data_IF_786445452215
#
_entry.id   IF_786445452215
#
_cell.length_a   1.000
_cell.length_b   1.000
_cell.length_c   1.000
_cell.angle_alpha   90.00
_cell.angle_beta   90.00
_cell.angle_gamma   90.00
#
_symmetry.space_group_name_H-M   'P 1'
#
loop_
_entity.id
_entity.type
_entity.pdbx_description
1 polymer ?
#
# COMPACT_ATOMS: atom_id res chain seq x y z
N UNK A 1 13.06 -22.57 -14.40
CA UNK A 1 13.79 -21.94 -14.96
C UNK A 1 14.37 -20.76 -13.48
N UNK A 2 15.41 -20.55 -13.43
CA UNK A 2 15.76 -19.00 -12.68
C UNK A 2 15.06 -17.72 -13.05
N UNK A 3 14.18 -16.99 -12.18
CA UNK A 3 13.87 -15.92 -12.65
C UNK A 3 14.88 -14.68 -12.75
N UNK A 4 14.90 -13.51 -13.67
CA UNK A 4 15.32 -12.90 -14.25
C UNK A 4 15.80 -11.82 -13.72
N UNK A 5 16.86 -11.50 -13.05
CA UNK A 5 16.85 -10.32 -12.03
C UNK A 5 17.11 -9.41 -12.93
N UNK A 6 16.35 -8.01 -11.99
CA UNK A 6 16.05 -6.95 -12.71
C UNK A 6 17.19 -6.13 -12.27
N UNK A 7 17.73 -5.48 -12.92
CA UNK A 7 18.87 -4.35 -12.31
C UNK A 7 18.31 -3.33 -11.54
N UNK A 8 19.61 -2.72 -10.61
CA UNK A 8 19.20 -1.72 -10.13
C UNK A 8 18.92 -0.67 -11.39
N UNK A 9 18.17 0.80 -10.66
CA UNK A 9 18.60 2.03 -11.35
C UNK A 9 17.32 2.00 -12.31
N UNK A 10 17.02 3.32 -12.70
CA UNK A 10 15.66 3.64 -13.58
C UNK A 10 16.12 2.90 -15.11
N UNK A 11 14.71 2.42 -15.56
CA UNK A 11 14.66 1.97 -16.88
C UNK A 11 14.12 2.96 -17.88
N UNK A 12 13.51 4.22 -17.63
CA UNK A 12 13.60 5.43 -17.88
C UNK A 12 14.76 6.46 -18.03
N UNK A 13 14.73 7.15 -19.03
CA UNK A 13 15.74 8.41 -18.78
C UNK A 13 15.14 9.57 -18.05
N UNK A 14 14.24 9.68 -18.62
CA UNK A 14 13.53 10.89 -17.92
C UNK A 14 12.61 10.74 -17.02
N UNK A 15 12.29 11.08 -16.15
CA UNK A 15 11.10 10.95 -14.74
C UNK A 15 9.33 10.72 -15.83
N UNK A 16 8.77 9.57 -15.74
CA UNK A 16 7.48 9.44 -16.19
C UNK A 16 6.67 10.89 -15.71
N UNK A 17 5.65 11.33 -15.99
CA UNK A 17 4.63 12.37 -15.91
C UNK A 17 4.18 11.81 -14.48
N UNK A 18 4.37 12.88 -13.24
CA UNK A 18 3.73 13.03 -12.69
C UNK A 18 1.87 13.57 -12.58
N UNK A 19 1.34 12.35 -11.73
CA UNK A 19 -0.17 12.97 -11.87
C UNK A 19 -0.38 13.65 -11.56
N UNK A 20 -1.61 14.77 -12.28
CA UNK A 20 -1.91 15.91 -11.62
C UNK A 20 -2.82 16.44 -10.69
N UNK A 21 -3.28 15.48 -9.73
CA UNK A 21 -3.66 15.53 -8.23
C UNK A 21 -2.66 15.48 -7.72
N UNK A 22 -1.59 15.22 -7.60
CA UNK A 22 -0.28 15.24 -6.42
C UNK A 22 0.11 16.61 -6.95
N UNK A 23 0.22 16.92 -8.22
CA UNK A 23 0.68 18.51 -8.42
C UNK A 23 -0.05 19.45 -7.76
N UNK A 24 -1.43 19.39 -7.85
CA UNK A 24 -2.55 20.31 -7.19
C UNK A 24 -2.73 20.38 -5.53
N UNK A 25 -2.47 18.79 -5.06
CA UNK A 25 -2.31 18.72 -3.30
C UNK A 25 -0.78 19.56 -2.94
N UNK A 26 0.26 19.21 -3.68
CA UNK A 26 1.81 20.11 -3.56
C UNK A 26 1.71 21.31 -3.49
N UNK A 27 0.65 21.93 -4.53
CA UNK A 27 0.67 24.01 -4.84
C UNK A 27 -0.19 24.43 -3.71
N UNK A 28 -1.10 23.47 -3.29
CA UNK A 28 -2.45 23.54 -2.06
C UNK A 28 -1.56 23.57 -0.80
N UNK A 29 -0.82 22.95 -0.52
CA UNK A 29 0.42 23.20 0.36
C UNK A 29 1.46 23.99 0.28
N UNK A 30 1.35 24.79 -0.42
CA UNK A 30 2.46 25.95 -1.14
C UNK A 30 4.03 25.35 -0.61
N UNK A 31 4.36 24.17 -1.36
CA UNK A 31 5.14 23.10 -1.08
C UNK A 31 5.90 23.19 -2.68
N UNK A 32 7.13 22.16 -2.64
CA UNK A 32 7.41 21.91 -3.99
C UNK A 32 7.69 20.11 -3.50
N UNK A 33 7.94 19.91 -4.73
CA UNK A 33 8.28 18.00 -4.47
C UNK A 33 9.66 18.19 -3.90
N UNK A 34 10.59 18.82 -4.25
CA UNK A 34 12.23 18.93 -3.97
C UNK A 34 11.87 19.09 -2.38
N UNK A 35 11.14 19.94 -1.94
CA UNK A 35 11.33 20.69 -0.36
C UNK A 35 10.73 19.21 0.39
N UNK A 36 9.83 18.82 -0.11
CA UNK A 36 8.93 17.19 0.63
C UNK A 36 10.05 16.15 0.62
N UNK A 37 10.78 15.94 -0.53
CA UNK A 37 11.37 15.06 -0.26
C UNK A 37 12.79 15.13 0.85
N UNK A 38 13.01 16.51 0.73
CA UNK A 38 14.29 16.93 1.64
C UNK A 38 13.71 16.91 3.02
N UNK A 39 12.75 16.95 2.99
CA UNK A 39 11.89 17.01 4.58
C UNK A 39 11.84 15.38 4.81
N UNK A 40 11.00 14.53 4.22
CA UNK A 40 11.07 13.47 4.54
C UNK A 40 12.58 12.44 4.88
N UNK A 41 13.94 13.04 3.86
CA UNK A 41 14.91 12.39 3.86
C UNK A 41 15.59 12.94 5.26
N UNK A 42 15.35 14.48 5.74
CA UNK A 42 16.11 14.91 6.49
C UNK A 42 15.36 14.48 8.33
N UNK A 43 13.80 13.97 7.92
CA UNK A 43 13.03 12.87 9.34
C UNK A 43 13.97 11.41 8.72
N UNK A 44 14.07 11.08 7.92
CA UNK A 44 14.75 9.69 8.21
C UNK A 44 16.04 9.88 8.81
N UNK A 45 16.68 10.70 8.52
CA UNK A 45 17.99 11.14 8.44
C UNK A 45 18.23 11.16 10.18
N UNK A 46 17.65 11.60 10.65
CA UNK A 46 17.83 12.54 12.30
C UNK A 46 16.80 11.50 13.02
N UNK A 47 16.19 10.66 12.81
CA UNK A 47 15.35 9.45 13.32
C UNK A 47 16.00 8.06 13.30
N UNK A 48 17.48 7.51 14.40
CA UNK A 48 17.65 6.61 14.46
C UNK A 48 17.19 5.63 14.89
N UNK A 49 16.08 6.24 15.70
CA UNK A 49 14.94 4.77 16.53
C UNK A 49 14.12 4.52 15.45
N UNK A 50 13.32 5.20 14.70
CA UNK A 50 12.53 5.03 13.10
C UNK A 50 13.64 4.19 12.59
N UNK A 51 14.35 4.18 12.13
CA UNK A 51 15.83 3.44 10.91
C UNK A 51 16.14 2.32 11.79
N UNK A 52 16.06 2.36 12.95
CA UNK A 52 15.87 0.76 13.80
C UNK A 52 15.10 -0.19 13.58
N UNK A 53 13.21 0.75 13.94
CA UNK A 53 12.33 -0.25 13.25
C UNK A 53 12.36 -0.66 11.93
N UNK A 54 12.74 0.28 10.86
CA UNK A 54 12.51 0.07 9.18
C UNK A 54 13.71 -1.33 9.18
N UNK A 55 14.49 -1.59 9.77
CA UNK A 55 15.73 -2.49 9.57
C UNK A 55 14.72 -3.41 10.18
N UNK A 56 14.12 -4.01 11.53
CA UNK A 56 13.95 -4.41 12.02
C UNK A 56 12.78 -5.04 11.72
N UNK A 57 11.48 -4.06 10.63
CA UNK A 57 10.27 -4.80 10.00
C UNK A 57 11.74 -5.34 8.78
N UNK A 58 11.78 -4.59 8.22
CA UNK A 58 12.26 -5.30 6.58
C UNK A 58 13.12 -7.05 6.98
N UNK A 59 14.14 -6.99 7.69
CA UNK A 59 14.62 -8.33 8.20
C UNK A 59 13.26 -9.05 8.70
N UNK A 60 12.55 -9.03 9.38
CA UNK A 60 11.32 -10.32 9.76
C UNK A 60 10.96 -10.61 8.25
N UNK A 61 10.78 -9.85 7.47
CA UNK A 61 10.23 -9.86 6.10
C UNK A 61 11.17 -10.70 5.16
N UNK A 62 12.15 -10.54 5.24
CA UNK A 62 13.68 -11.16 4.00
C UNK A 62 13.45 -10.23 3.17
N UNK A 63 13.33 -8.62 3.53
CA UNK A 63 13.51 -7.96 2.80
C UNK A 63 14.91 -6.80 2.92
N UNK A 64 15.56 -6.12 1.73
CA UNK A 64 16.01 -5.23 2.00
C UNK A 64 15.52 -4.00 2.47
N UNK A 65 15.95 -3.09 3.33
CA UNK A 65 15.69 -2.15 4.26
C UNK A 65 15.26 -0.73 3.20
N UNK A 66 16.37 -0.50 1.86
CA UNK A 66 16.04 0.20 0.90
C UNK A 66 14.83 -0.03 0.66
N UNK A 67 13.57 -0.80 0.70
CA UNK A 67 12.54 -0.91 -0.39
C UNK A 67 11.43 -0.45 0.97
N UNK A 68 11.43 -0.41 2.14
CA UNK A 68 10.22 0.24 2.87
C UNK A 68 11.13 1.63 2.92
N UNK A 69 12.63 2.29 2.73
CA UNK A 69 12.94 3.54 2.88
C UNK A 69 12.12 4.34 1.67
N UNK A 70 12.68 3.83 0.10
CA UNK A 70 11.65 4.12 -1.08
C UNK A 70 10.36 4.28 -0.86
N UNK A 71 9.45 2.88 -0.48
CA UNK A 71 7.96 3.36 -0.35
C UNK A 71 7.54 4.40 0.58
N UNK A 72 8.14 4.57 2.10
CA UNK A 72 8.08 6.21 2.40
C UNK A 72 8.38 7.19 1.57
N UNK A 73 9.43 7.52 1.10
CA UNK A 73 10.09 9.02 0.51
C UNK A 73 9.49 9.02 -0.96
N UNK A 74 9.03 7.81 -1.84
CA UNK A 74 7.92 8.18 -2.65
C UNK A 74 6.91 8.59 -2.29
N UNK A 75 6.12 8.02 -1.07
CA UNK A 75 4.70 8.39 -0.33
C UNK A 75 4.74 10.12 0.06
N UNK A 76 5.49 10.17 0.92
CA UNK A 76 5.71 11.81 1.77
C UNK A 76 6.35 12.62 0.73
N UNK A 77 7.05 12.41 -1.13
CA UNK A 77 7.64 13.30 -1.57
C UNK A 77 5.91 13.38 -2.63
N UNK A 78 5.15 12.82 -3.04
CA UNK A 78 4.15 12.99 -4.06
C UNK A 78 2.79 12.88 -3.64
N UNK A 79 2.79 11.98 -2.62
CA UNK A 79 1.21 12.54 -1.94
C UNK A 79 0.39 12.78 -0.53
N UNK A 80 1.90 13.10 0.43
CA UNK A 80 1.13 13.46 1.81
C UNK A 80 2.92 14.25 1.93
N UNK A 81 2.74 14.98 3.26
CA UNK A 81 4.00 15.44 3.64
C UNK A 81 3.65 14.83 5.07
N UNK A 82 5.30 15.08 5.44
CA UNK A 82 5.67 13.65 6.33
C UNK A 82 5.39 14.50 8.15
N UNK A 83 5.37 16.17 8.27
CA UNK A 83 4.88 17.01 8.88
C UNK A 83 4.26 17.41 9.27
N UNK A 84 3.01 17.29 8.35
CA UNK A 84 1.74 17.94 8.75
C UNK A 84 0.64 17.32 9.77
N UNK A 85 0.76 15.94 10.00
CA UNK A 85 -0.23 15.01 10.31
C UNK A 85 0.08 14.61 11.58
N UNK A 86 1.19 14.12 12.30
CA UNK A 86 1.31 13.36 13.69
C UNK A 86 -0.25 14.09 14.77
N UNK A 87 -0.66 15.68 14.45
CA UNK A 87 -1.45 16.15 15.36
C UNK A 87 -3.09 15.50 14.58
N UNK A 88 -3.03 15.69 12.84
CA UNK A 88 -4.29 15.26 12.20
C UNK A 88 -4.35 13.74 12.10
N UNK A 89 -3.45 12.82 12.58
CA UNK A 89 -3.49 11.30 12.89
C UNK A 89 -4.18 11.20 14.10
N UNK A 90 -4.14 12.13 15.60
CA UNK A 90 -4.51 11.85 16.91
C UNK A 90 -5.90 12.14 16.98
N UNK A 91 -6.45 13.12 16.16
CA UNK A 91 -7.53 13.72 15.58
C UNK A 91 -8.60 12.76 15.12
N UNK A 92 -8.03 12.18 14.41
CA UNK A 92 -8.86 10.90 12.99
C UNK A 92 -8.61 9.55 14.11
N UNK A 93 -7.54 8.95 14.77
CA UNK A 93 -7.60 8.17 15.74
C UNK A 93 -8.71 8.22 16.81
N UNK A 94 -8.60 9.72 17.54
CA UNK A 94 -10.41 9.51 18.33
C UNK A 94 -11.27 9.95 17.45
N UNK A 95 -11.70 9.66 16.33
CA UNK A 95 -12.91 9.37 15.34
C UNK A 95 -12.89 8.03 15.24
N UNK A 96 -12.05 6.92 14.94
CA UNK A 96 -11.88 5.74 14.78
C UNK A 96 -11.91 5.14 16.17
N UNK A 97 -11.99 5.69 17.64
CA UNK A 97 -11.75 4.78 19.00
C UNK A 97 -13.71 4.83 19.47
N UNK A 98 -14.55 5.50 18.77
CA UNK A 98 -15.80 4.90 19.58
C UNK A 98 -16.55 4.05 18.60
N UNK A 99 -17.07 2.66 19.90
CA UNK A 99 -17.16 1.76 19.73
C UNK A 99 -18.47 1.63 18.73
N UNK A 100 -18.89 2.64 17.95
CA UNK A 100 -19.92 2.43 16.70
C UNK A 100 -19.83 2.21 15.28
N UNK A 101 -18.52 2.34 14.98
CA UNK A 101 -17.68 2.43 13.32
C UNK A 101 -18.14 0.85 13.12
N UNK A 102 -18.38 0.77 11.73
CA UNK A 102 -18.08 -0.67 11.01
C UNK A 102 -17.77 0.02 9.52
N UNK A 103 -17.01 -0.95 9.01
CA UNK A 103 -17.09 -0.76 7.24
C UNK A 103 -18.86 -1.14 7.05
N UNK A 104 -19.02 -0.56 6.42
CA UNK A 104 -20.18 -0.44 5.38
C UNK A 104 -20.48 0.84 4.67
N UNK A 105 -21.92 0.22 3.21
CA UNK A 105 -21.57 0.90 2.51
C UNK A 105 -23.28 1.31 2.46
N UNK A 106 -24.08 2.90 2.63
CA UNK A 106 -25.43 3.08 2.40
C UNK A 106 -25.79 2.28 3.93
N UNK A 107 -25.40 2.03 4.58
CA UNK A 107 -26.07 1.24 5.53
C UNK A 107 -25.44 -0.56 5.66
N UNK A 108 -25.17 -1.01 4.48
CA UNK A 108 -24.97 -2.38 4.26
C UNK A 108 -23.61 -2.62 4.98
N UNK A 109 -23.62 -3.47 5.88
CA UNK A 109 -22.20 -3.58 6.49
C UNK A 109 -21.80 -4.79 5.47
N UNK A 110 -20.16 -4.28 5.61
CA UNK A 110 -19.25 -5.22 4.86
C UNK A 110 -19.60 -6.89 5.19
N UNK A 111 -19.78 -7.84 5.96
CA UNK A 111 -19.95 -8.64 6.27
C UNK A 111 -21.54 -9.41 5.25
N UNK A 112 -22.29 -8.69 5.46
CA UNK A 112 -23.54 -9.09 4.75
C UNK A 112 -23.50 -8.76 3.37
N UNK A 113 -22.49 -7.74 2.76
CA UNK A 113 -22.53 -7.23 1.37
C UNK A 113 -21.69 -8.93 0.62
N UNK A 114 -20.49 -9.09 1.36
CA UNK A 114 -19.74 -10.60 1.12
C UNK A 114 -21.06 -11.94 1.30
N UNK A 115 -21.89 -12.04 1.55
CA UNK A 115 -22.52 -12.91 1.71
C UNK A 115 -22.92 -13.02 0.27
N UNK A 116 -23.46 -11.98 -0.58
CA UNK A 116 -23.75 -12.30 -2.05
C UNK A 116 -23.14 -13.31 -2.98
N UNK A 117 -23.89 -14.11 -3.52
CA UNK A 117 -23.29 -14.97 -4.41
C UNK A 117 -22.70 -14.71 -5.33
N UNK A 118 -22.34 -13.84 -5.59
CA UNK A 118 -20.94 -13.35 -6.48
C UNK A 118 -20.01 -13.58 -6.08
N UNK A 119 -19.81 -13.29 -4.62
CA UNK A 119 -18.57 -13.81 -3.88
C UNK A 119 -18.11 -14.97 -3.80
N UNK A 120 -19.43 -16.27 -3.92
CA UNK A 120 -19.11 -17.67 -3.73
C UNK A 120 -18.05 -17.84 -4.58
N UNK A 121 -17.33 -17.83 -5.55
CA UNK A 121 -16.09 -17.83 -6.08
C UNK A 121 -14.66 -17.55 -5.01
N UNK A 122 -14.88 -16.64 -4.62
CA UNK A 122 -13.69 -16.18 -3.55
C UNK A 122 -13.72 -17.56 -2.06
N UNK A 123 -14.41 -18.42 -1.70
CA UNK A 123 -14.99 -19.23 -0.64
C UNK A 123 -13.74 -20.21 -0.22
N UNK A 124 -13.45 -20.66 -1.92
CA UNK A 124 -12.20 -21.60 -1.69
C UNK A 124 -10.56 -20.94 -1.31
N UNK A 125 -10.09 -19.68 -1.04
CA UNK A 125 -9.49 -18.84 -0.72
C UNK A 125 -9.00 -19.20 0.59
N UNK A 126 -7.85 -19.32 0.97
CA UNK A 126 -7.12 -19.75 2.23
C UNK A 126 -6.76 -19.14 2.97
N UNK A 127 -6.44 -18.29 2.48
CA UNK A 127 -4.99 -17.08 2.75
C UNK A 127 -5.95 -15.90 2.30
N UNK A 128 -5.64 -14.90 3.79
CA UNK A 128 -6.04 -13.34 3.63
C UNK A 128 -5.91 -12.57 2.63
N UNK A 129 -4.52 -12.93 1.57
CA UNK A 129 -4.57 -11.67 0.85
C UNK A 129 -5.04 -12.47 -0.53
N UNK A 130 -5.11 -13.86 -1.14
CA UNK A 130 -5.67 -14.28 -2.18
C UNK A 130 -7.37 -14.37 -1.88
N UNK A 131 -7.73 -14.04 -0.79
CA UNK A 131 -9.19 -14.33 -0.13
C UNK A 131 -9.72 -12.67 -0.70
N UNK A 132 -9.16 -11.17 -0.01
CA UNK A 132 -9.31 -10.12 -0.37
C UNK A 132 -9.06 -9.92 -2.04
N UNK A 133 -8.16 -10.03 -2.38
CA UNK A 133 -7.98 -10.14 -3.83
C UNK A 133 -8.62 -10.24 -4.91
N UNK A 134 -9.41 -11.68 -4.46
CA UNK A 134 -10.79 -12.11 -4.89
C UNK A 134 -11.76 -11.30 -4.85
N UNK A 135 -12.23 -10.98 -3.64
CA UNK A 135 -13.35 -9.80 -3.51
C UNK A 135 -13.27 -8.69 -3.67
N UNK A 136 -11.61 -8.04 -4.34
CA UNK A 136 -11.50 -7.01 -5.31
C UNK A 136 -11.95 -6.94 -6.35
N UNK A 137 -11.66 -8.39 -7.00
CA UNK A 137 -11.94 -8.66 -8.83
C UNK A 137 -13.08 -8.65 -8.80
N UNK A 138 -13.84 -9.32 -7.37
CA UNK A 138 -15.37 -9.89 -7.66
C UNK A 138 -15.96 -7.93 -7.48
N UNK A 139 -15.55 -7.05 -6.78
CA UNK A 139 -15.86 -5.77 -6.77
C UNK A 139 -16.07 -4.88 -7.85
N UNK A 140 -14.38 -4.89 -8.51
CA UNK A 140 -14.31 -4.66 -10.04
C UNK A 140 -15.09 -5.25 -11.11
N UNK A 141 -15.30 -6.27 -11.22
CA UNK A 141 -16.21 -7.05 -12.50
C UNK A 141 -17.78 -6.90 -12.12
N UNK A 142 -18.29 -6.75 -11.33
CA UNK A 142 -19.34 -7.09 -10.54
C UNK A 142 -20.42 -6.10 -10.55
N UNK A 143 -19.42 -5.06 -9.43
CA UNK A 143 -20.22 -4.16 -8.77
C UNK A 143 -19.93 -2.71 -9.03
N UNK A 144 -18.83 -2.20 -9.30
CA UNK A 144 -17.93 -0.88 -9.87
C UNK A 144 -18.80 -0.46 -10.69
N UNK A 145 -19.76 0.89 -10.40
CA UNK A 145 -20.36 1.53 -11.65
C UNK A 145 -21.66 1.21 -12.08
N UNK A 146 -22.08 -0.25 -11.56
CA UNK A 146 -22.92 -1.28 -12.14
C UNK A 146 -23.99 -1.20 -11.00
N UNK A 147 -24.93 -1.58 -11.86
CA UNK A 147 -26.62 -1.49 -11.50
C UNK A 147 -26.58 -2.89 -10.80
N UNK A 148 -26.48 -4.04 -9.24
CA UNK A 148 -27.36 -4.95 -9.21
C UNK A 148 -28.00 -5.36 -8.07
N UNK A 149 -29.36 -5.96 -8.36
CA UNK A 149 -29.93 -6.43 -8.08
C UNK A 149 -31.02 -5.12 -7.33
N UNK A 150 -30.71 -4.22 -8.51
CA UNK A 150 -31.50 -2.95 -8.01
C UNK A 150 -31.13 -1.64 -7.63
N UNK A 151 -30.16 -1.81 -6.65
CA UNK A 151 -28.75 -0.98 -6.11
C UNK A 151 -28.20 -0.48 -7.13
N UNK A 152 -27.99 1.04 -7.42
CA UNK A 152 -26.43 0.99 -7.91
C UNK A 152 -25.50 1.62 -7.09
N UNK A 153 -24.21 1.20 -7.60
CA UNK A 153 -22.95 1.41 -7.21
C UNK A 153 -22.00 2.22 -7.45
N UNK A 154 -21.33 3.21 -6.52
CA UNK A 154 -20.19 3.75 -6.88
C UNK A 154 -19.07 3.23 -8.42
N UNK A 155 -19.24 4.06 -9.14
CA UNK A 155 -17.83 3.82 -10.08
C UNK A 155 -16.47 4.73 -9.15
N UNK A 156 -15.80 3.51 -8.17
CA UNK A 156 -14.97 3.62 -6.76
C UNK A 156 -14.26 2.68 -6.71
N UNK A 157 -13.22 2.72 -5.97
CA UNK A 157 -12.37 1.45 -5.51
C UNK A 157 -13.44 0.78 -4.33
N UNK A 158 -13.29 -0.71 -4.07
CA UNK A 158 -13.86 -1.34 -3.11
C UNK A 158 -14.06 -0.70 -1.93
N UNK A 159 -11.93 -0.26 -1.53
CA UNK A 159 -11.51 0.07 -0.51
C UNK A 159 -11.69 1.40 -0.10
N UNK A 160 -12.37 2.39 -0.85
CA UNK A 160 -13.17 3.78 -0.35
C UNK A 160 -14.86 3.51 -0.53
N UNK A 161 -15.22 2.60 -0.80
CA UNK A 161 -16.72 2.53 -0.25
C UNK A 161 -16.96 1.55 0.57
N UNK A 162 -16.32 0.68 1.01
CA UNK A 162 -16.68 0.01 2.34
C UNK A 162 -15.87 0.30 3.39
N UNK A 163 -14.57 0.43 3.71
CA UNK A 163 -13.27 0.76 4.50
C UNK A 163 -13.32 1.92 4.75
N UNK A 164 -14.13 3.10 4.51
CA UNK A 164 -13.57 4.47 4.67
C UNK A 164 -14.47 5.34 5.13
N UNK A 165 -15.15 4.91 5.93
CA UNK A 165 -16.85 5.37 6.31
C UNK A 165 -16.90 7.24 6.76
N UNK A 166 -15.83 7.59 7.52
CA UNK A 166 -15.74 9.16 7.82
C UNK A 166 -14.78 9.70 6.49
N UNK A 167 -14.16 9.42 5.93
CA UNK A 167 -13.15 10.45 5.02
C UNK A 167 -12.46 9.33 3.71
N UNK A 168 -13.48 9.20 2.44
CA UNK A 168 -12.94 8.38 0.99
C UNK A 168 -11.45 9.02 1.11
N UNK A 169 -10.85 7.93 0.47
CA UNK A 169 -9.40 8.21 0.02
C UNK A 169 -8.11 8.16 1.10
N UNK A 170 -8.26 7.92 2.58
CA UNK A 170 -7.75 8.20 3.06
C UNK A 170 -6.47 7.23 3.35
N UNK A 171 -5.46 7.21 3.75
CA UNK A 171 -4.50 6.46 4.29
C UNK A 171 -3.67 7.00 5.34
N UNK A 172 -3.04 6.01 6.31
CA UNK A 172 -2.54 5.87 7.68
C UNK A 172 -0.94 5.58 7.72
N UNK A 173 -0.40 6.59 8.90
CA UNK A 173 0.76 5.76 9.25
C UNK A 173 1.92 5.97 8.50
N UNK A 174 3.19 5.89 8.90
CA UNK A 174 4.58 6.88 7.72
C UNK A 174 4.08 5.92 6.37
N UNK A 175 3.44 4.49 6.30
CA UNK A 175 3.55 3.84 5.16
C UNK A 175 1.97 3.88 4.47
N UNK A 176 1.67 4.87 4.65
CA UNK A 176 -0.24 5.45 4.17
C UNK A 176 -0.77 4.45 4.18
N UNK A 177 -1.22 3.47 4.60
CA UNK A 177 -1.79 1.93 4.51
C UNK A 177 -3.34 2.55 4.79
N UNK A 178 -4.30 1.04 4.23
CA UNK A 178 -5.59 1.34 3.58
C UNK A 178 -5.94 0.53 4.81
N UNK A 179 -7.20 0.54 5.36
CA UNK A 179 -7.98 -1.37 5.41
C UNK A 179 -8.27 -2.17 5.22
N UNK A 180 -8.26 -1.86 3.82
CA UNK A 180 -8.33 -3.20 3.20
C UNK A 180 -6.86 -3.62 2.91
N UNK A 181 -5.97 -3.31 2.48
CA UNK A 181 -4.41 -3.53 2.72
C UNK A 181 -3.93 -4.01 3.92
N UNK A 182 -4.67 -3.50 5.10
CA UNK A 182 -4.47 -4.13 6.19
C UNK A 182 -4.49 -5.73 6.11
N UNK A 183 -6.17 -5.59 5.86
CA UNK A 183 -6.65 -6.98 5.99
C UNK A 183 -6.07 -8.11 4.88
N UNK A 184 -5.66 -7.88 3.90
CA UNK A 184 -4.88 -8.90 2.45
C UNK A 184 -3.70 -9.11 3.52
N UNK A 185 -2.85 -8.40 3.94
CA UNK A 185 -1.77 -8.92 4.75
C UNK A 185 -1.63 -9.45 6.22
N UNK A 186 -2.94 -9.59 6.68
CA UNK A 186 -2.96 -10.16 8.20
C UNK A 186 -2.57 -11.39 8.48
N UNK A 187 -2.49 -12.19 7.43
CA UNK A 187 -2.14 -13.75 7.99
C UNK A 187 -0.19 -13.60 7.91
N UNK A 188 0.32 -12.77 6.98
CA UNK A 188 1.53 -12.33 6.68
C UNK A 188 2.34 -11.78 8.08
N UNK A 189 1.58 -10.75 8.20
CA UNK A 189 1.77 -10.13 9.55
C UNK A 189 2.15 -10.87 11.34
N UNK A 190 0.45 -11.61 11.17
CA UNK A 190 0.15 -12.74 12.51
C UNK A 190 1.64 -13.89 12.50
N UNK A 191 1.83 -14.11 11.20
CA UNK A 191 2.67 -14.97 11.19
C UNK A 191 4.24 -14.73 11.55
N UNK A 192 4.94 -13.40 11.12
CA UNK A 192 6.13 -12.97 10.80
C UNK A 192 6.24 -11.51 12.28
N UNK A 193 5.03 -11.13 12.44
CA UNK A 193 5.20 -9.87 14.03
C UNK A 193 4.26 -10.41 15.16
N UNK A 194 3.83 -11.51 15.25
CA UNK A 194 3.34 -12.04 16.52
C UNK A 194 1.92 -11.15 16.91
N UNK A 195 1.50 -10.54 15.58
CA UNK A 195 0.26 -9.52 15.81
C UNK A 195 -0.85 -9.99 15.26
N UNK A 196 -2.19 -10.04 16.10
CA UNK A 196 -2.91 -10.47 16.25
C UNK A 196 -4.23 -10.52 14.54
N UNK A 197 -4.26 -11.96 14.30
CA UNK A 197 -5.33 -11.19 12.66
C UNK A 197 -6.42 -10.83 12.86
N UNK A 198 -6.32 -10.00 11.95
CA UNK A 198 -7.35 -8.78 11.49
C UNK A 198 -8.78 -9.92 11.00
N UNK A 199 -9.78 -8.96 11.66
CA UNK A 199 -11.24 -9.28 10.96
C UNK A 199 -12.21 -8.00 10.60
N UNK A 200 -12.53 -8.06 9.44
CA UNK A 200 -13.15 -7.66 9.21
C UNK A 200 -15.00 -6.91 10.07
N UNK A 201 -14.82 -7.70 10.58
CA UNK A 201 -16.00 -7.42 11.23
C UNK A 201 -15.83 -5.81 12.88
N UNK A 202 -14.40 -6.21 12.64
CA UNK A 202 -13.68 -5.51 13.89
C UNK A 202 -12.83 -4.10 13.61
N UNK A 203 -13.65 -3.01 13.03
CA UNK A 203 -13.45 -2.38 12.02
C UNK A 203 -12.11 -1.29 12.78
N UNK A 204 -12.26 -1.46 14.56
CA UNK A 204 -11.50 -0.37 15.33
C UNK A 204 -10.21 -1.53 15.13
N UNK A 205 -10.03 -2.67 15.51
CA UNK A 205 -8.66 -3.06 15.51
C UNK A 205 -7.65 -2.84 14.07
N UNK A 206 -8.84 -3.56 13.00
CA UNK A 206 -8.41 -2.88 11.75
C UNK A 206 -8.15 -1.54 11.61
N UNK A 207 -8.06 -0.32 12.46
CA UNK A 207 -7.79 1.00 12.02
C UNK A 207 -6.77 1.16 13.13
N UNK A 208 -6.77 0.49 14.14
CA UNK A 208 -5.75 0.78 15.01
C UNK A 208 -3.88 -0.09 14.44
N UNK A 209 -4.40 -0.95 14.07
CA UNK A 209 -3.33 -1.80 13.20
C UNK A 209 -2.61 -1.11 12.04
N UNK A 210 -3.33 -0.09 11.07
CA UNK A 210 -2.72 0.54 9.95
C UNK A 210 -2.03 2.42 11.11
N UNK A 211 -2.75 2.37 12.20
CA UNK A 211 -2.70 3.68 12.50
C UNK A 211 -1.28 3.60 13.65
N UNK A 212 -1.22 2.44 14.25
CA UNK A 212 -0.11 2.35 15.12
C UNK A 212 1.22 2.77 14.19
N UNK A 213 2.13 3.04 14.55
CA UNK A 213 3.85 3.35 13.59
C UNK A 213 4.01 2.11 13.97
N UNK A 214 4.26 0.83 14.83
CA UNK A 214 5.40 -0.02 14.70
C UNK A 214 4.31 -1.34 13.86
N UNK A 215 2.98 -1.29 13.92
CA UNK A 215 2.23 -2.58 13.31
C UNK A 215 2.30 -1.93 12.11
N UNK A 216 2.53 -0.29 11.80
CA UNK A 216 1.97 0.11 9.87
C UNK A 216 3.45 -0.47 9.39
N UNK A 217 4.43 -0.58 10.17
CA UNK A 217 5.83 -0.76 10.14
C UNK A 217 5.83 -2.31 9.15
N UNK A 218 4.93 -3.15 9.99
CA UNK A 218 4.86 -4.56 9.28
C UNK A 218 4.40 -4.70 8.39
N UNK A 219 2.93 -4.21 8.31
CA UNK A 219 2.19 -4.53 6.96
C UNK A 219 2.95 -4.00 5.74
N UNK A 220 3.58 -2.25 5.92
CA UNK A 220 4.14 -2.01 4.81
C UNK A 220 5.61 -3.09 4.41
N UNK A 221 6.05 -3.60 5.12
CA UNK A 221 6.93 -4.53 4.85
C UNK A 221 5.97 -5.99 4.45
N UNK A 222 5.26 -6.35 4.78
CA UNK A 222 4.58 -7.56 4.20
C UNK A 222 4.03 -7.00 2.47
N UNK A 223 3.67 -6.29 2.40
CA UNK A 223 3.04 -5.62 1.16
C UNK A 223 4.44 -6.08 0.11
N UNK A 224 5.43 -4.91 0.69
CA UNK A 224 6.89 -4.79 -0.31
C UNK A 224 7.19 -6.56 -0.78
N UNK A 225 7.28 -7.13 0.37
CA UNK A 225 7.43 -8.69 0.23
C UNK A 225 6.84 -9.33 -0.68
N UNK A 226 5.73 -8.55 -0.58
CA UNK A 226 4.72 -9.73 -1.80
C UNK A 226 4.82 -9.35 -2.72
N UNK A 227 4.67 -8.25 -3.15
CA UNK A 227 5.35 -7.43 -4.34
C UNK A 227 6.55 -8.25 -5.25
N UNK A 228 7.44 -8.37 -4.34
CA UNK A 228 8.90 -8.89 -4.98
C UNK A 228 7.91 -10.54 -5.52
N UNK A 229 7.64 -11.35 -4.38
CA UNK A 229 6.99 -12.73 -4.66
C UNK A 229 5.91 -12.49 -5.73
N UNK A 230 5.13 -11.75 -5.84
CA UNK A 230 4.46 -12.27 -7.33
C UNK A 230 5.43 -11.86 -8.83
N UNK A 231 6.27 -10.57 -8.52
CA UNK A 231 6.65 -10.73 -9.54
C UNK A 231 7.22 -12.46 -10.06
N UNK A 232 8.25 -12.66 -8.73
CA UNK A 232 9.78 -13.30 -9.19
C UNK A 232 8.08 -14.85 -10.12
N UNK A 233 7.23 -15.36 -9.00
CA UNK A 233 5.98 -16.31 -8.96
C UNK A 233 5.52 -16.29 -10.58
N UNK A 234 4.81 -15.03 -10.84
CA UNK A 234 4.03 -15.17 -11.59
C UNK A 234 4.97 -14.37 -13.37
N UNK A 235 5.77 -13.30 -12.93
CA UNK A 235 6.02 -12.55 -14.32
C UNK A 235 7.61 -13.56 -14.18
N UNK A 236 8.52 -14.43 -13.59
CA UNK A 236 9.51 -14.87 -13.46
C UNK A 236 10.91 -13.60 -13.32
N UNK A 237 10.08 -12.52 -12.73
CA UNK A 237 11.61 -11.33 -12.81
C UNK A 237 11.32 -11.16 -11.51
N UNK A 238 12.43 -11.53 -11.01
CA UNK A 238 13.52 -11.11 -9.55
C UNK A 238 13.36 -9.41 -9.41
N UNK A 239 12.37 -9.00 -8.12
CA UNK A 239 12.37 -7.25 -8.34
C UNK A 239 13.26 -6.92 -7.38
N UNK A 240 13.94 -7.92 -6.50
CA UNK A 240 14.56 -7.72 -5.17
C UNK A 240 15.40 -6.70 -4.78
N UNK A 241 16.06 -6.62 -6.09
CA UNK A 241 17.65 -5.58 -6.44
C UNK A 241 17.19 -3.90 -6.81
N UNK A 242 15.58 -3.60 -7.12
CA UNK A 242 15.09 -2.42 -7.38
C UNK A 242 14.02 -2.14 -6.74
N UNK A 243 14.96 -1.25 -6.07
CA UNK A 243 13.82 -0.64 -5.24
C UNK A 243 12.69 0.26 -5.14
N UNK A 244 13.06 0.89 -6.80
CA UNK A 244 12.09 1.60 -7.74
C UNK A 244 11.34 1.35 -8.29
N UNK A 245 11.59 0.24 -8.59
CA UNK A 245 10.16 -0.95 -9.04
C UNK A 245 9.06 -1.10 -7.76
N UNK A 246 9.56 -1.87 -6.91
CA UNK A 246 8.96 -1.80 -5.39
C UNK A 246 8.03 -0.90 -5.14
N UNK A 247 8.81 0.58 -5.09
CA UNK A 247 8.58 1.92 -4.70
C UNK A 247 6.87 2.00 -5.82
N UNK A 248 7.17 1.98 -7.09
CA UNK A 248 6.25 1.79 -7.86
C UNK A 248 4.91 0.75 -7.75
N UNK A 249 5.40 0.05 -7.55
CA UNK A 249 4.12 -1.52 -7.07
C UNK A 249 3.78 -1.18 -5.55
N UNK A 250 4.09 -0.05 -4.75
CA UNK A 250 3.63 0.23 -3.58
C UNK A 250 2.58 1.45 -3.56
N UNK A 251 3.09 2.49 -4.94
CA UNK A 251 2.35 3.15 -5.07
C UNK A 251 0.99 2.93 -5.95
N UNK A 252 0.92 1.95 -6.45
CA UNK A 252 0.03 1.70 -7.52
C UNK A 252 -0.66 0.45 -7.36
N UNK A 253 -0.34 -0.50 -6.34
CA UNK A 253 -1.16 -1.72 -5.92
C UNK A 253 -0.88 -2.07 -6.86
N UNK A 254 -1.82 -3.91 -6.86
CA UNK A 254 -2.37 -4.84 -7.88
C UNK A 254 -1.11 -5.58 -8.35
N UNK A 255 0.24 -5.79 -7.32
CA UNK A 255 1.19 -6.58 -8.18
C UNK A 255 0.85 -7.66 -8.43
N UNK A 256 0.02 -8.83 -8.24
CA UNK A 256 -0.44 -10.20 -8.86
C UNK A 256 -0.62 -9.59 -10.16
N UNK A 257 -1.68 -8.82 -10.12
CA UNK A 257 -2.19 -8.49 -11.76
C UNK A 257 -1.27 -8.10 -12.85
N UNK A 258 -0.53 -6.92 -12.09
CA UNK A 258 0.57 -6.28 -12.91
C UNK A 258 1.24 -7.54 -13.24
N UNK A 259 2.25 -8.14 -12.16
CA UNK A 259 2.97 -9.14 -12.87
C UNK A 259 2.52 -10.07 -13.78
N UNK A 260 0.94 -10.57 -13.89
CA UNK A 260 0.50 -11.22 -14.83
C UNK A 260 0.48 -10.84 -16.38
N UNK A 261 0.73 -8.69 -15.95
CA UNK A 261 0.14 -8.18 -17.56
C UNK A 261 1.83 -8.64 -17.80
N UNK A 262 2.81 -8.02 -16.75
CA UNK A 262 4.32 -8.13 -17.56
C UNK A 262 4.84 -9.52 -18.24
N UNK A 263 4.01 -10.87 -17.43
CA UNK A 263 4.76 -11.93 -18.10
C UNK A 263 3.83 -12.07 -18.99
N UNK A 264 2.83 -11.43 -19.81
CA UNK A 264 1.96 -11.26 -20.73
C UNK A 264 2.73 -10.55 -22.17
N UNK A 265 3.10 -9.34 -21.64
CA UNK A 265 3.59 -8.50 -22.81
C UNK A 265 5.65 -8.87 -22.64
N UNK A 266 5.98 -9.55 -21.71
CA UNK A 266 7.56 -9.97 -21.52
C UNK A 266 8.59 -8.53 -21.56
N UNK A 267 9.32 -8.93 -21.56
CA UNK A 267 10.80 -7.57 -21.22
C UNK A 267 10.42 -7.75 -19.87
N UNK A 268 10.95 -6.16 -19.02
CA UNK A 268 11.48 -6.00 -17.32
C UNK A 268 10.40 -4.27 -17.32
N UNK A 269 9.77 -4.94 -16.03
CA UNK A 269 9.37 -4.08 -15.48
C UNK A 269 9.74 -2.86 -15.23
N UNK A 270 9.01 -1.41 -15.35
CA UNK A 270 9.23 0.09 -15.67
C UNK A 270 8.62 0.58 -14.46
N UNK A 271 9.42 1.85 -14.20
CA UNK A 271 8.84 2.42 -12.47
C UNK A 271 7.99 3.37 -13.23
N UNK A 272 6.97 3.80 -12.24
CA UNK A 272 6.89 4.81 -12.20
C UNK A 272 7.52 6.22 -11.67
N UNK A 273 6.83 7.50 -11.65
CA UNK A 273 7.34 8.49 -11.46
C UNK A 273 7.87 8.56 -9.91
N UNK A 274 7.02 7.36 -8.92
CA UNK A 274 7.67 6.91 -7.64
C UNK A 274 8.84 6.20 -7.84
N UNK A 275 8.84 5.37 -8.24
CA UNK A 275 10.34 4.51 -8.70
C UNK A 275 11.01 4.97 -9.28
N UNK A 276 11.13 5.61 -10.13
CA UNK A 276 11.78 6.92 -10.88
C UNK A 276 12.82 7.23 -9.98
N UNK A 277 11.99 8.41 -8.98
CA UNK A 277 12.54 9.23 -7.60
C UNK A 277 13.60 8.14 -6.70
N UNK A 278 13.48 7.37 -6.38
CA UNK A 278 14.15 6.20 -5.50
C UNK A 278 15.28 5.73 -6.01
N UNK A 279 15.10 5.21 -7.75
CA UNK A 279 16.60 4.76 -8.01
C UNK A 279 17.00 6.23 -8.31
N UNK A 280 16.48 7.76 -8.83
CA UNK A 280 17.56 8.56 -9.24
C UNK A 280 18.21 8.50 -7.87
N UNK A 281 18.01 8.82 -6.58
CA UNK A 281 17.70 9.11 -5.39
C UNK A 281 18.76 8.21 -4.86
N UNK A 282 19.45 6.76 -5.12
CA UNK A 282 19.21 6.10 -4.39
C UNK A 282 20.83 5.67 -3.52
N UNK A 283 21.57 6.28 -3.88
CA UNK A 283 22.68 6.34 -3.05
C UNK A 283 22.36 7.70 -2.11
N UNK A 284 21.93 8.28 -2.09
CA UNK A 284 21.43 9.28 -0.81
C UNK A 284 20.50 8.46 0.26
N UNK A 285 19.27 7.73 -0.42
CA UNK A 285 18.77 7.03 0.19
C UNK A 285 19.62 5.86 1.06
N UNK A 286 20.27 4.94 0.33
CA UNK A 286 20.90 4.06 0.82
C UNK A 286 22.02 4.49 2.26
N UNK A 287 22.70 5.64 1.86
CA UNK A 287 23.44 6.07 3.12
C UNK A 287 22.69 6.31 4.33
N UNK A 288 21.32 6.74 4.51
CA UNK A 288 20.51 6.46 5.49
C UNK A 288 20.65 5.26 6.52
N UNK A 289 20.66 3.99 5.90
CA UNK A 289 21.27 2.60 6.50
C UNK A 289 22.18 2.47 7.00
#
# INVERSE_FOLDING_TARGET
>A
MAATMVPEGNRNVVQPKIPGASVRRTRAGRTTFDDKYEKIRDLLASDKALIGKIKSASAAYGIDPIHMIGAIVGEHTYNVDAYDRLQTYYVKAAAYAGNAFRFAYEGESIKDFLERSQFSVCATRSDSYSLWTCRENVWEDSFRGRKVDGKAYPDNRFSAVFFQPFYAGQTFGLGQLNPLTALMFSDAVARNSSYPKLDENKAAEVYDAIMDPDKSLAYMAANIRRSIDDYKSIAGVDISRNPGITATLYNTGGSAQRAAALKARGGLPEENYYGWLVNDKIDELKSLL
#
